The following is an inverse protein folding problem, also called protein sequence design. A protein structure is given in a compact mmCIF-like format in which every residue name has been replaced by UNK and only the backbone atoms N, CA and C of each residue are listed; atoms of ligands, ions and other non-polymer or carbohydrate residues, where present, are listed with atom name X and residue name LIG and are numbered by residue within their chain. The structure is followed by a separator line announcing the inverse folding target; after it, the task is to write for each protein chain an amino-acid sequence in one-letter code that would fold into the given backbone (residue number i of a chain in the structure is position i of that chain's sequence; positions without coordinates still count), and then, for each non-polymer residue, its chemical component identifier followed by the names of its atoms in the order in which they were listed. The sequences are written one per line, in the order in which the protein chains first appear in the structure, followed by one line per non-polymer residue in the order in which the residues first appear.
data_IF_648686860472
#
_entry.id   IF_648686860472
#
_cell.length_a   1.000
_cell.length_b   1.000
_cell.length_c   1.000
_cell.angle_alpha   90.00
_cell.angle_beta   90.00
_cell.angle_gamma   90.00
#
_symmetry.space_group_name_H-M   'P 1'
#
loop_
_entity.id
_entity.type
_entity.pdbx_description
1 polymer ?
#
# COMPACT_ATOMS: atom_id res chain seq x y z
N UNK A 1 8.11 -8.27 -9.21
CA UNK A 1 8.31 -9.46 -8.00
C UNK A 1 9.09 -10.38 -7.87
N UNK A 2 9.69 -10.60 -6.59
CA UNK A 2 10.51 -12.31 -6.40
C UNK A 2 9.52 -13.81 -6.76
N UNK A 3 10.13 -14.03 -7.54
CA UNK A 3 8.99 -15.10 -7.14
C UNK A 3 10.05 -16.27 -6.57
N UNK A 4 9.83 -16.76 -6.13
CA UNK A 4 10.30 -17.78 -4.62
C UNK A 4 9.76 -18.67 -5.52
N UNK A 5 9.97 -19.67 -6.81
CA UNK A 5 10.01 -21.24 -6.60
C UNK A 5 10.19 -21.88 -6.02
N UNK A 6 9.41 -22.32 -4.93
CA UNK A 6 9.25 -23.09 -4.14
C UNK A 6 9.41 -24.80 -3.84
N UNK A 7 10.76 -25.32 -3.70
CA UNK A 7 11.28 -26.97 -4.13
C UNK A 7 9.15 -27.57 -3.11
N UNK A 8 9.67 -29.05 -3.73
CA UNK A 8 8.27 -29.79 -3.43
C UNK A 8 9.14 -29.91 -1.60
N UNK A 9 9.68 -30.18 -1.36
CA UNK A 9 10.64 -30.18 0.39
C UNK A 9 10.59 -28.71 1.01
N UNK A 10 10.25 -27.59 0.53
CA UNK A 10 9.73 -26.59 0.94
C UNK A 10 8.43 -26.16 1.43
N UNK A 11 7.86 -26.63 0.38
CA UNK A 11 6.40 -26.68 0.24
C UNK A 11 5.45 -27.52 1.25
N UNK A 12 6.69 -28.80 1.19
CA UNK A 12 6.09 -29.35 2.99
C UNK A 12 6.41 -29.42 4.16
N UNK A 13 7.27 -28.09 4.27
CA UNK A 13 8.13 -27.88 5.58
C UNK A 13 6.85 -26.44 5.85
N UNK A 14 6.30 -25.60 5.00
CA UNK A 14 5.49 -24.56 5.27
C UNK A 14 3.61 -25.57 5.08
N UNK A 15 3.65 -26.53 4.77
CA UNK A 15 2.41 -27.57 4.89
C UNK A 15 2.06 -27.75 6.17
N UNK A 16 3.49 -28.68 7.11
CA UNK A 16 3.23 -29.11 7.97
C UNK A 16 2.92 -27.93 9.27
N UNK A 17 3.09 -26.69 9.03
CA UNK A 17 3.45 -25.91 9.67
C UNK A 17 1.20 -25.06 9.66
N UNK A 18 1.35 -25.44 8.33
CA UNK A 18 -0.29 -24.78 8.19
C UNK A 18 -1.19 -25.96 8.66
N UNK A 19 -1.00 -27.35 9.02
CA UNK A 19 -1.73 -28.40 9.65
C UNK A 19 -2.04 -28.31 10.67
N UNK A 20 -1.50 -27.63 11.59
CA UNK A 20 -0.97 -27.39 13.35
C UNK A 20 -1.89 -26.19 13.48
N UNK A 21 -2.97 -25.76 12.75
CA UNK A 21 -3.34 -24.24 12.56
C UNK A 21 -5.18 -25.18 13.48
N UNK A 22 -5.76 -24.27 13.96
CA UNK A 22 -6.89 -24.07 14.01
C UNK A 22 -8.28 -24.01 13.20
N UNK A 23 -9.50 -24.83 13.25
CA UNK A 23 -10.14 -24.22 12.15
C UNK A 23 -10.33 -23.23 11.89
N UNK A 24 -10.62 -21.86 12.38
CA UNK A 24 -10.84 -20.84 11.78
C UNK A 24 -9.80 -19.68 11.29
N UNK A 25 -8.53 -20.21 11.62
CA UNK A 25 -7.55 -19.69 10.93
C UNK A 25 -7.34 -20.40 9.82
N UNK A 26 -7.32 -21.57 9.82
CA UNK A 26 -7.55 -22.20 8.15
C UNK A 26 -8.29 -21.87 7.23
N UNK A 27 -9.73 -21.81 7.48
CA UNK A 27 -10.83 -21.05 6.50
C UNK A 27 -9.74 -19.43 6.24
N UNK A 28 -9.71 -18.60 6.96
CA UNK A 28 -8.94 -17.44 7.34
C UNK A 28 -7.66 -17.23 6.08
N UNK A 29 -7.09 -18.19 6.14
CA UNK A 29 -5.70 -18.02 5.43
C UNK A 29 -6.38 -18.54 4.07
N UNK A 30 -6.92 -19.81 3.57
CA UNK A 30 -7.73 -20.12 2.43
C UNK A 30 -8.15 -18.47 1.71
N UNK A 31 -9.50 -17.94 2.55
CA UNK A 31 -10.13 -16.79 1.40
C UNK A 31 -8.59 -15.92 1.70
N UNK A 32 -7.89 -15.51 2.37
CA UNK A 32 -6.43 -14.61 1.76
C UNK A 32 -5.78 -15.23 0.70
N UNK A 33 -5.50 -16.03 0.81
CA UNK A 33 -4.83 -16.85 -0.47
C UNK A 33 -5.62 -16.41 -1.73
N UNK A 34 -7.10 -16.81 -1.72
CA UNK A 34 -7.93 -16.69 -2.67
C UNK A 34 -8.11 -15.09 -3.57
N UNK A 35 -7.44 -14.61 -2.42
CA UNK A 35 -7.44 -13.09 -2.65
C UNK A 35 -6.53 -12.46 -3.51
N UNK A 36 -5.14 -13.72 -3.00
CA UNK A 36 -4.09 -13.19 -3.66
C UNK A 36 -3.87 -13.39 -4.88
N UNK A 37 -4.48 -14.27 -4.96
CA UNK A 37 -4.49 -15.24 -6.52
C UNK A 37 -5.70 -14.58 -7.40
N UNK A 38 -6.60 -14.12 -7.11
CA UNK A 38 -7.60 -12.80 -7.82
C UNK A 38 -6.70 -11.35 -7.80
N UNK A 39 -6.60 -11.18 -8.75
CA UNK A 39 -6.18 -9.74 -9.71
C UNK A 39 -7.42 -9.20 -9.47
N UNK A 40 -7.65 -8.37 -8.42
CA UNK A 40 -8.63 -7.53 -7.97
C UNK A 40 -8.04 -6.51 -8.99
N UNK A 41 -8.81 -6.41 -9.75
CA UNK A 41 -8.37 -5.14 -11.07
C UNK A 41 -8.78 -4.29 -9.60
N UNK A 42 -7.86 -3.85 -9.31
CA UNK A 42 -8.41 -2.18 -8.76
C UNK A 42 -8.80 -1.21 -9.76
N UNK A 43 -9.99 -1.25 -8.61
CA UNK A 43 -11.18 -0.06 -9.77
C UNK A 43 -10.15 0.81 -10.30
N UNK A 44 -10.12 0.92 -11.46
CA UNK A 44 -8.90 2.09 -12.21
C UNK A 44 -9.11 3.37 -11.04
N UNK A 45 -7.69 3.40 -10.30
CA UNK A 45 -8.15 4.24 -9.76
C UNK A 45 -7.88 5.92 -10.60
N UNK A 46 -9.08 6.82 -10.76
CA UNK A 46 -9.39 7.60 -11.76
C UNK A 46 -8.58 9.15 -10.91
N UNK A 47 -7.85 9.44 -11.49
CA UNK A 47 -7.03 10.51 -10.70
C UNK A 47 -8.19 11.51 -10.94
N UNK A 48 -8.96 11.28 -11.74
CA UNK A 48 -10.34 12.63 -11.80
C UNK A 48 -10.87 12.75 -10.76
N UNK A 49 -11.44 11.56 -9.81
CA UNK A 49 -11.68 11.09 -8.91
C UNK A 49 -11.01 11.88 -7.20
N UNK A 50 -10.01 12.36 -7.79
CA UNK A 50 -8.98 13.55 -6.50
C UNK A 50 -9.35 14.66 -7.16
N UNK A 51 -10.25 15.09 -7.80
CA UNK A 51 -10.16 16.70 -8.72
C UNK A 51 -11.55 17.08 -8.09
N UNK A 52 -11.29 18.07 -6.86
CA UNK A 52 -12.10 18.93 -5.86
C UNK A 52 -12.75 18.17 -4.76
N UNK A 53 -11.86 17.18 -4.52
CA UNK A 53 -12.34 16.10 -3.33
C UNK A 53 -11.53 16.16 -1.74
N UNK A 54 -10.38 17.48 -2.31
CA UNK A 54 -10.05 18.52 -1.23
C UNK A 54 -10.64 19.78 -1.12
N UNK A 55 -10.93 19.62 -0.01
CA UNK A 55 -11.92 21.24 0.86
C UNK A 55 -10.99 20.91 2.18
N UNK A 56 -10.62 22.16 1.44
CA UNK A 56 -9.92 23.33 2.58
C UNK A 56 -9.92 24.34 3.10
N UNK A 57 -10.14 24.56 4.40
CA UNK A 57 -10.49 26.35 4.74
C UNK A 57 -9.52 27.02 4.45
N UNK A 58 -7.99 26.36 4.71
CA UNK A 58 -7.23 27.63 4.16
C UNK A 58 -7.16 27.94 3.65
N UNK A 59 -6.70 29.44 3.08
CA UNK A 59 -6.50 29.96 2.18
C UNK A 59 -4.98 29.54 1.15
N UNK A 60 -4.85 30.08 -0.50
CA UNK A 60 -3.92 29.35 -0.88
C UNK A 60 -2.54 29.93 -0.18
N UNK A 61 -2.20 31.60 0.32
CA UNK A 61 -1.19 31.98 0.93
C UNK A 61 -0.91 31.28 2.27
N UNK A 62 -1.85 30.40 3.07
CA UNK A 62 -1.69 29.77 4.13
C UNK A 62 -0.96 28.52 3.76
N UNK A 63 -1.45 27.70 2.72
CA UNK A 63 -0.66 26.70 2.47
C UNK A 63 0.49 26.99 1.67
N UNK A 64 0.93 27.70 1.16
CA UNK A 64 2.10 28.37 0.65
C UNK A 64 3.02 28.14 1.82
N UNK A 65 2.49 29.07 3.25
CA UNK A 65 3.61 29.55 4.23
C UNK A 65 3.69 28.01 4.78
N UNK A 66 2.97 27.41 4.89
CA UNK A 66 2.98 25.89 5.67
C UNK A 66 3.86 24.99 4.79
N UNK A 67 3.95 24.99 3.67
CA UNK A 67 5.24 23.83 2.56
C UNK A 67 6.42 25.15 2.44
N UNK A 68 6.52 26.17 2.86
CA UNK A 68 7.68 27.08 3.21
C UNK A 68 8.35 27.10 4.53
N UNK A 69 7.60 26.62 5.48
CA UNK A 69 7.95 26.65 6.83
C UNK A 69 8.49 25.20 6.93
N UNK A 70 7.70 23.95 6.31
CA UNK A 70 8.21 22.60 6.66
C UNK A 70 9.07 22.36 5.85
N UNK A 71 9.61 23.47 4.93
CA UNK A 71 11.11 22.69 4.81
C UNK A 71 12.49 23.24 5.22
N UNK A 72 12.96 21.57 5.39
CA UNK A 72 14.14 21.34 6.18
C UNK A 72 15.25 21.62 5.85
N UNK A 73 15.22 22.28 4.07
CA UNK A 73 16.40 23.26 4.08
C UNK A 73 16.01 25.01 3.49
N UNK A 74 16.17 25.48 4.59
CA UNK A 74 15.40 27.17 4.33
C UNK A 74 16.40 27.87 3.62
N UNK A 75 17.33 27.24 2.58
CA UNK A 75 17.88 28.25 1.79
C UNK A 75 17.32 28.78 0.74
N UNK A 76 16.90 29.90 0.34
CA UNK A 76 16.08 30.40 -0.98
C UNK A 76 18.00 30.00 -2.26
N UNK A 77 17.38 29.13 -3.12
CA UNK A 77 18.64 28.50 -4.14
C UNK A 77 18.29 29.93 -5.33
N UNK A 78 18.50 31.02 -4.56
CA UNK A 78 18.66 31.92 -5.86
C UNK A 78 20.49 31.44 -5.92
N UNK A 79 21.33 31.47 -6.65
CA UNK A 79 21.69 32.35 -8.00
C UNK A 79 21.39 31.55 -9.28
N UNK A 80 20.83 31.77 -10.47
CA UNK A 80 21.33 31.56 -11.85
C UNK A 80 20.84 32.68 -12.30
#
# INVERSE_FOLDING_TARGET
MMSLALTNSTIDKYFRFLTKLDNVSKKKLIVKLTESIEVREESDFDLASLYGAWEDSKTSDEILKDIRESRIEKNDISYF
#
